data_IF_664628449759
#
_entry.id   IF_664628449759
#
_cell.length_a   1.000
_cell.length_b   1.000
_cell.length_c   1.000
_cell.angle_alpha   90.00
_cell.angle_beta   90.00
_cell.angle_gamma   90.00
#
_symmetry.space_group_name_H-M   'P 1'
#
loop_
_entity.id
_entity.type
_entity.pdbx_description
1 polymer ?
#
# COMPACT_ATOMS: atom_id res chain seq x y z
N UNK A 1 -28.45 2.53 -4.26
CA UNK A 1 -27.53 1.95 -4.33
C UNK A 1 -27.21 1.95 -4.33
N UNK A 2 -27.18 1.86 -3.90
CA UNK A 2 -26.34 1.33 -4.08
C UNK A 2 -25.35 1.53 -3.96
N UNK A 3 -24.89 2.03 -4.25
CA UNK A 3 -23.81 1.98 -4.51
C UNK A 3 -23.03 1.46 -4.06
N UNK A 4 -22.60 0.46 -3.81
CA UNK A 4 -21.55 -0.28 -3.79
C UNK A 4 -20.38 0.63 -3.79
N UNK A 5 -19.41 0.75 -3.14
CA UNK A 5 -18.35 1.46 -2.69
C UNK A 5 -17.47 -0.26 -2.86
N UNK A 6 -16.85 -0.44 -4.06
CA UNK A 6 -15.88 -1.58 -4.09
C UNK A 6 -14.73 -1.15 -3.78
N UNK A 7 -14.17 -1.43 -2.30
CA UNK A 7 -13.10 -1.01 -1.78
C UNK A 7 -11.79 -1.85 -2.70
N UNK A 8 -10.65 -1.58 -2.86
CA UNK A 8 -9.65 -2.30 -3.30
C UNK A 8 -8.42 -2.87 -2.24
N UNK A 9 -8.26 -4.20 -2.48
CA UNK A 9 -7.55 -4.54 -1.45
C UNK A 9 -6.01 -4.66 -1.93
N UNK A 10 -5.14 -4.35 -0.96
CA UNK A 10 -3.83 -4.47 -1.03
C UNK A 10 -3.06 -4.91 -0.23
N UNK A 11 -1.74 -5.55 -0.40
CA UNK A 11 -1.05 -5.75 0.69
C UNK A 11 0.02 -5.01 0.66
N UNK A 12 0.91 -4.16 1.58
CA UNK A 12 2.12 -3.12 1.82
C UNK A 12 3.34 -4.18 2.64
N UNK A 13 4.34 -4.75 1.41
CA UNK A 13 5.65 -5.25 2.00
C UNK A 13 6.67 -4.09 2.15
N UNK A 14 7.67 -5.01 2.96
CA UNK A 14 8.46 -4.05 2.96
C UNK A 14 10.06 -5.24 3.07
N UNK A 15 10.60 -5.30 1.35
CA UNK A 15 11.45 -6.04 0.93
C UNK A 15 10.65 -7.63 0.73
N UNK A 16 10.88 -8.61 1.39
CA UNK A 16 9.58 -9.50 0.96
C UNK A 16 8.74 -10.09 2.58
N UNK A 17 8.86 -8.93 3.46
CA UNK A 17 8.15 -9.26 4.45
C UNK A 17 7.30 -8.16 4.62
N UNK A 18 5.64 -9.31 4.78
CA UNK A 18 3.91 -8.43 4.88
C UNK A 18 4.31 -7.70 5.79
N UNK A 19 3.73 -5.94 5.59
CA UNK A 19 3.84 -5.46 6.91
C UNK A 19 1.77 -5.39 7.19
N UNK A 20 1.45 -5.26 6.43
CA UNK A 20 -0.28 -5.29 6.54
C UNK A 20 -0.50 -5.71 4.85
N UNK A 21 -2.05 -5.45 5.51
CA UNK A 21 -2.89 -6.03 4.31
C UNK A 21 -4.40 -5.43 4.21
N UNK A 22 -5.32 -4.83 3.18
CA UNK A 22 -6.31 -4.81 3.62
C UNK A 22 -6.42 -3.64 2.41
N UNK A 23 -8.05 -2.69 2.82
CA UNK A 23 -7.66 -1.67 2.07
C UNK A 23 -6.54 -0.25 2.32
N UNK A 24 -6.80 0.64 1.91
CA UNK A 24 -5.47 1.57 2.02
C UNK A 24 -5.58 2.24 3.29
N UNK A 25 -6.98 2.17 3.56
CA UNK A 25 -7.28 2.96 4.90
C UNK A 25 -7.45 2.05 6.17
N UNK A 26 -7.23 0.84 5.92
CA UNK A 26 -6.61 -0.55 6.94
C UNK A 26 -5.52 -0.37 6.98
N UNK A 27 -4.80 -0.13 6.22
CA UNK A 27 -3.20 -0.62 6.24
C UNK A 27 -2.87 1.02 6.87
N UNK A 28 -3.59 2.03 6.36
CA UNK A 28 -2.43 3.73 6.80
C UNK A 28 -2.82 3.45 8.59
N UNK A 29 -4.08 2.93 8.39
CA UNK A 29 -4.60 2.98 10.21
C UNK A 29 -3.19 2.10 10.87
N UNK A 30 -3.10 0.79 10.30
CA UNK A 30 -2.01 -0.20 10.94
C UNK A 30 -0.72 0.30 11.15
N UNK A 31 -0.29 0.90 10.22
CA UNK A 31 1.43 1.89 9.69
C UNK A 31 0.84 2.61 10.61
N UNK A 32 -0.09 3.89 10.94
CA UNK A 32 -0.02 4.71 11.73
C UNK A 32 0.08 6.01 10.59
N UNK A 33 0.33 5.63 9.34
CA UNK A 33 0.39 6.87 8.54
C UNK A 33 -1.09 7.31 7.75
N UNK A 34 -1.20 8.03 6.85
CA UNK A 34 -2.26 8.94 5.99
C UNK A 34 -2.04 7.72 5.08
N UNK A 35 -3.81 7.27 4.72
CA UNK A 35 -3.62 6.75 3.02
C UNK A 35 -2.75 7.62 1.61
N UNK A 36 -2.44 8.41 1.73
CA UNK A 36 -2.17 9.35 1.09
C UNK A 36 -0.44 8.70 1.04
N UNK A 37 -0.29 8.93 2.04
CA UNK A 37 1.46 8.18 2.26
C UNK A 37 1.23 6.44 1.69
N UNK A 38 0.20 5.91 2.10
CA UNK A 38 0.05 4.18 1.54
C UNK A 38 0.15 4.51 0.12
N UNK A 39 -0.36 5.33 -0.80
CA UNK A 39 -0.84 5.48 -1.68
C UNK A 39 0.32 6.12 -2.51
N UNK A 40 1.57 6.40 -2.09
CA UNK A 40 3.11 6.86 -2.22
C UNK A 40 3.51 6.24 -2.71
N UNK A 41 3.44 4.88 -1.85
CA UNK A 41 4.46 3.91 -1.92
C UNK A 41 4.39 3.04 -3.57
N UNK A 42 3.21 3.39 -4.05
CA UNK A 42 2.71 2.49 -5.45
C UNK A 42 3.10 3.62 -6.71
N UNK A 43 3.75 4.80 -6.14
CA UNK A 43 4.22 5.79 -7.35
C UNK A 43 5.37 5.61 -8.08
N UNK A 44 5.36 6.01 -9.06
CA UNK A 44 7.74 5.41 -9.59
C UNK A 44 7.97 6.51 -9.47
N UNK A 45 7.51 7.75 -8.57
CA UNK A 45 8.52 8.63 -7.67
C UNK A 45 9.15 7.40 -6.50
N UNK A 46 8.41 7.12 -6.27
CA UNK A 46 8.72 6.48 -4.78
C UNK A 46 9.69 4.69 -5.05
N UNK A 47 9.32 4.59 -6.04
CA UNK A 47 10.18 3.19 -6.64
C UNK A 47 11.43 3.48 -7.40
N UNK A 48 11.43 4.74 -7.80
CA UNK A 48 12.88 5.24 -8.24
C UNK A 48 13.81 5.60 -6.73
N UNK A 49 13.14 6.23 -6.53
CA UNK A 49 14.18 6.49 -4.96
C UNK A 49 14.64 5.22 -3.88
N UNK A 50 13.61 4.58 -3.93
CA UNK A 50 13.81 3.49 -2.93
C UNK A 50 14.37 2.13 -3.86
N UNK A 51 16.09 2.87 -3.92
CA UNK A 51 16.84 2.07 -4.89
C UNK A 51 17.08 0.56 -3.97
N UNK A 52 16.82 0.54 -2.76
CA UNK A 52 17.52 -0.99 -2.01
C UNK A 52 16.05 -1.50 -2.14
N UNK A 53 15.82 -2.75 -2.51
CA UNK A 53 15.02 -3.47 -2.52
C UNK A 53 14.81 -3.99 -1.53
N UNK A 54 15.55 -4.34 -0.32
CA UNK A 54 15.43 -4.85 0.77
C UNK A 54 14.49 -4.06 1.83
N UNK A 55 14.95 -2.73 1.55
CA UNK A 55 14.27 -1.80 2.62
C UNK A 55 12.98 -0.89 2.00
N UNK A 56 12.67 -1.12 0.69
CA UNK A 56 11.60 -0.62 -0.44
C UNK A 56 10.38 -1.33 0.35
N UNK A 57 9.69 -0.15 0.49
CA UNK A 57 7.93 -0.63 0.59
C UNK A 57 7.12 -0.31 -0.67
N UNK A 58 6.23 -1.54 -0.86
CA UNK A 58 5.79 -1.96 -2.39
C UNK A 58 4.56 -1.81 -1.65
N UNK A 59 3.64 -1.32 -2.23
CA UNK A 59 1.67 -1.57 -2.33
C UNK A 59 1.66 -2.98 -3.44
N UNK A 60 1.19 -4.08 -3.16
CA UNK A 60 0.41 -4.56 -4.12
C UNK A 60 -1.05 -4.48 -4.44
N UNK A 61 -1.49 -4.54 -5.06
CA UNK A 61 -3.32 -4.22 -5.45
C UNK A 61 -3.71 -6.21 -5.45
N UNK A 62 -4.19 -6.56 -4.43
CA UNK A 62 -4.24 -8.12 -4.80
C UNK A 62 -5.92 -7.79 -5.10
N UNK A 63 -6.96 -7.07 -5.31
CA UNK A 63 -8.06 -7.41 -5.77
C UNK A 63 -8.99 -6.07 -5.89
N UNK A 64 -9.42 -5.82 -6.95
CA UNK A 64 -10.34 -4.55 -6.82
C UNK A 64 -11.37 -4.55 -6.36
#
# INVERSE_FOLDING_TARGET
MKHKMKHKIYALYKGETLLADGTTKEIAEKMGITVRSVLYYRTPAYQRRAKKVRNRRVLVRLED
#
